data_IF_685069867777
#
_entry.id   IF_685069867777
#
_cell.length_a   1.000
_cell.length_b   1.000
_cell.length_c   1.000
_cell.angle_alpha   90.00
_cell.angle_beta   90.00
_cell.angle_gamma   90.00
#
_symmetry.space_group_name_H-M   'P 1'
#
loop_
_entity.id
_entity.type
_entity.pdbx_description
1 polymer ?
#
# COMPACT_ATOMS: atom_id res chain seq x y z
N UNK A 1 18.03 -2.72 4.10
CA UNK A 1 17.05 -2.32 4.37
C UNK A 1 16.70 -3.12 5.65
N UNK A 2 16.70 -2.48 6.63
CA UNK A 2 16.40 -3.47 8.06
C UNK A 2 14.88 -3.88 7.78
N UNK A 3 14.37 -5.26 8.58
CA UNK A 3 13.19 -5.54 8.10
C UNK A 3 11.78 -4.61 8.70
N UNK A 4 12.14 -4.10 9.96
CA UNK A 4 11.00 -3.07 10.27
C UNK A 4 11.00 -2.02 8.90
N UNK A 5 12.18 -1.30 8.18
CA UNK A 5 12.07 -0.26 6.96
C UNK A 5 11.06 -0.78 6.49
N UNK A 6 11.12 -2.53 5.59
CA UNK A 6 10.76 -3.09 4.84
C UNK A 6 8.96 -3.29 5.37
N UNK A 7 8.49 -3.14 6.50
CA UNK A 7 7.45 -3.10 7.17
C UNK A 7 6.35 -2.57 6.72
N UNK A 8 7.50 -1.22 7.39
CA UNK A 8 6.72 0.42 7.64
C UNK A 8 6.42 0.75 6.01
N UNK A 9 7.54 0.57 5.37
CA UNK A 9 7.24 1.00 3.71
C UNK A 9 6.35 0.09 3.27
N UNK A 10 5.71 -1.18 3.46
CA UNK A 10 4.92 -1.85 2.66
C UNK A 10 3.53 -1.42 3.91
N UNK A 11 3.19 -1.31 4.70
CA UNK A 11 1.97 -0.37 5.71
C UNK A 11 1.58 0.89 5.06
N UNK A 12 2.93 1.67 4.65
CA UNK A 12 2.51 2.97 3.68
C UNK A 12 1.85 2.71 2.54
N UNK A 13 2.60 1.67 1.78
CA UNK A 13 1.55 1.53 -0.16
C UNK A 13 0.31 0.83 0.29
N UNK A 14 -0.05 0.13 1.22
CA UNK A 14 -1.52 0.05 1.62
C UNK A 14 -2.43 1.12 1.91
N UNK A 15 -1.60 2.28 2.96
CA UNK A 15 -2.48 3.24 3.45
C UNK A 15 -2.81 4.28 1.94
N UNK A 16 -1.48 4.39 1.14
CA UNK A 16 -1.12 5.17 -0.59
C UNK A 16 -2.30 4.44 -1.00
N UNK A 17 -2.55 2.87 -1.45
CA UNK A 17 -3.62 2.51 -2.25
C UNK A 17 -5.57 2.64 -1.47
N UNK A 18 -5.53 2.27 -0.26
CA UNK A 18 -6.45 2.64 0.41
C UNK A 18 -7.12 4.43 0.33
N UNK A 19 -6.40 5.10 0.30
CA UNK A 19 -6.33 6.76 0.23
C UNK A 19 -6.69 6.55 -1.65
N UNK A 20 -5.99 6.01 -1.83
CA UNK A 20 -6.41 6.70 -3.30
C UNK A 20 -7.47 6.12 -3.83
N UNK A 21 -8.48 4.62 -3.65
CA UNK A 21 -9.22 4.30 -3.88
C UNK A 21 -10.81 4.75 -3.28
N UNK A 22 -10.24 5.29 -2.08
CA UNK A 22 -11.25 6.20 -1.48
C UNK A 22 -11.61 7.32 -1.51
N UNK A 23 -10.18 8.31 -2.44
CA UNK A 23 -10.42 9.22 -2.77
C UNK A 23 -11.22 8.94 -4.76
N UNK A 24 -10.63 7.64 -5.33
CA UNK A 24 -11.75 7.67 -6.44
C UNK A 24 -12.98 7.75 -6.15
N UNK A 25 -13.51 6.65 -5.31
CA UNK A 25 -15.17 6.91 -5.06
C UNK A 25 -15.79 8.08 -5.24
N UNK A 26 -14.72 9.28 -4.26
CA UNK A 26 -15.64 10.32 -4.36
C UNK A 26 -16.23 10.65 -6.29
N UNK A 27 -15.22 10.56 -6.85
CA UNK A 27 -15.10 11.45 -8.25
C UNK A 27 -15.70 10.66 -9.31
N UNK A 28 -15.80 9.60 -9.09
CA UNK A 28 -16.68 8.34 -9.67
C UNK A 28 -18.18 8.44 -9.99
N UNK A 29 -18.39 8.46 -10.81
CA UNK A 29 -20.27 8.47 -11.01
C UNK A 29 -21.08 7.24 -11.50
N UNK A 30 -19.95 6.46 -11.77
CA UNK A 30 -21.02 4.85 -11.82
C UNK A 30 -21.15 3.97 -10.57
N UNK A 31 -22.33 3.80 -10.52
CA UNK A 31 -22.33 3.21 -8.65
C UNK A 31 -21.76 1.37 -8.82
N UNK A 32 -21.56 0.74 -9.61
CA UNK A 32 -20.87 -0.12 -9.88
C UNK A 32 -19.40 0.03 -9.64
N UNK A 33 -18.83 1.38 -10.12
CA UNK A 33 -17.52 1.73 -9.93
C UNK A 33 -17.21 1.98 -9.14
N UNK A 34 -17.98 2.74 -8.02
CA UNK A 34 -18.16 3.31 -6.84
C UNK A 34 -17.66 1.89 -5.73
N UNK A 35 -18.92 1.25 -5.81
CA UNK A 35 -19.11 0.13 -4.96
C UNK A 35 -17.41 -0.71 -5.18
N UNK A 36 -16.89 -0.94 -6.36
CA UNK A 36 -15.78 -2.22 -6.47
C UNK A 36 -14.38 -0.83 -5.74
N UNK A 37 -14.12 0.26 -6.24
CA UNK A 37 -13.29 1.19 -5.73
C UNK A 37 -13.12 1.08 -3.99
N UNK A 38 -14.31 1.01 -3.53
CA UNK A 38 -15.10 1.38 -1.97
C UNK A 38 -14.41 0.10 -1.38
N UNK A 39 -14.91 -1.16 -2.04
CA UNK A 39 -13.81 -2.47 -1.95
C UNK A 39 -12.55 -2.92 -2.01
N UNK A 40 -12.10 -2.54 -2.41
CA UNK A 40 -10.53 -2.17 -2.81
C UNK A 40 -10.11 -1.31 -1.87
N UNK A 41 -10.40 -0.35 -1.39
CA UNK A 41 -10.17 0.23 -0.54
C UNK A 41 -10.36 -0.55 1.29
N UNK A 42 -11.16 -1.17 0.85
CA UNK A 42 -11.29 -2.03 2.39
C UNK A 42 -10.41 -2.82 2.30
N UNK A 43 -10.15 -3.55 1.36
CA UNK A 43 -9.24 -4.58 0.92
C UNK A 43 -7.46 -3.95 1.17
N UNK A 44 -7.41 -3.15 0.80
CA UNK A 44 -6.29 -2.46 1.23
C UNK A 44 -6.26 -2.03 3.12
N UNK A 45 -7.09 -1.91 3.41
CA UNK A 45 -6.99 -1.21 4.88
C UNK A 45 -6.73 -2.79 5.69
N UNK A 46 -7.32 -3.55 5.30
CA UNK A 46 -6.95 -5.03 5.98
C UNK A 46 -5.81 -5.55 5.59
N UNK A 47 -5.48 -5.24 4.41
CA UNK A 47 -3.71 -5.27 4.17
C UNK A 47 -3.09 -4.39 4.49
N UNK A 48 -3.08 -3.48 5.59
CA UNK A 48 -2.21 -2.24 5.91
C UNK A 48 -2.56 -2.86 7.67
N UNK A 49 -3.37 -3.77 8.31
CA UNK A 49 -3.85 -3.95 9.47
C UNK A 49 -2.53 -5.36 9.57
N UNK A 50 -2.53 -6.31 8.50
CA UNK A 50 -1.58 -7.28 8.45
C UNK A 50 -0.34 -7.05 8.84
N UNK A 51 0.42 -5.54 7.80
CA UNK A 51 1.70 -5.41 7.74
C UNK A 51 1.75 -4.56 9.27
N UNK A 52 0.92 -3.85 9.98
CA UNK A 52 0.79 -2.41 11.02
C UNK A 52 1.31 -3.93 12.07
N UNK A 53 0.52 -5.15 11.91
CA UNK A 53 0.57 -6.36 13.24
C UNK A 53 1.93 -6.98 13.55
N UNK A 54 2.06 -7.22 11.90
CA UNK A 54 3.24 -8.08 11.90
C UNK A 54 4.82 -6.82 12.38
N UNK A 55 4.88 -5.76 12.13
CA UNK A 55 5.72 -4.72 12.06
C UNK A 55 5.69 -5.19 13.82
N UNK A 56 4.73 -4.69 14.89
CA UNK A 56 4.17 -4.91 16.05
C UNK A 56 4.95 -6.03 16.61
N UNK A 57 4.83 -7.40 16.13
CA UNK A 57 5.17 -8.31 16.68
C UNK A 57 6.71 -8.22 16.43
N UNK A 58 7.24 -7.90 15.56
CA UNK A 58 8.58 -7.74 14.92
C UNK A 58 9.70 -7.04 16.23
N UNK A 59 9.00 -5.77 16.09
CA UNK A 59 9.17 -5.01 16.97
C UNK A 59 9.37 -5.22 18.49
N UNK A 60 8.57 -6.11 19.19
CA UNK A 60 8.29 -6.92 20.55
C UNK A 60 9.46 -7.77 20.60
N UNK A 61 9.54 -8.74 19.48
CA UNK A 61 10.99 -9.37 19.46
C UNK A 61 12.32 -8.89 19.62
N UNK A 62 12.26 -7.72 18.72
CA UNK A 62 13.65 -6.91 18.87
C UNK A 62 13.89 -6.31 20.28
N UNK A 63 13.28 -6.07 21.37
CA UNK A 63 13.51 -5.61 22.06
C UNK A 63 13.19 -4.05 22.31
N UNK A 64 14.41 -3.81 23.33
CA UNK A 64 14.55 -1.66 23.36
C UNK A 64 15.24 -1.63 21.43
N UNK A 65 15.13 -1.71 20.33
CA UNK A 65 15.03 -1.35 19.22
C UNK A 65 14.60 0.07 19.33
N UNK A 66 14.90 1.10 18.91
CA UNK A 66 14.62 2.37 18.27
C UNK A 66 14.17 2.65 16.95
N UNK A 67 13.00 2.54 17.08
CA UNK A 67 12.08 2.73 15.73
C UNK A 67 11.94 4.44 15.30
N UNK A 68 12.06 5.33 16.36
CA UNK A 68 11.49 6.65 16.09
C UNK A 68 12.04 7.43 15.02
N UNK A 69 13.09 7.10 14.29
CA UNK A 69 13.38 7.55 12.97
C UNK A 69 12.64 7.12 11.30
N UNK A 70 12.05 6.00 11.96
CA UNK A 70 11.22 5.67 10.61
C UNK A 70 10.18 6.45 10.81
N UNK A 71 9.59 7.33 11.52
CA UNK A 71 8.63 7.78 11.43
C UNK A 71 9.01 9.87 11.85
N UNK A 72 10.09 9.90 11.03
CA UNK A 72 11.03 11.20 11.16
C UNK A 72 10.21 11.62 9.49
N UNK A 73 9.71 12.89 9.43
CA UNK A 73 9.52 14.06 8.43
C UNK A 73 10.03 13.26 7.12
N UNK A 74 11.35 13.20 7.42
CA UNK A 74 12.64 13.34 6.08
C UNK A 74 12.34 11.61 5.79
N UNK A 75 12.06 10.69 6.39
CA UNK A 75 12.17 9.24 5.91
C UNK A 75 10.73 8.79 5.81
N UNK A 76 9.70 9.36 6.27
CA UNK A 76 8.19 8.98 5.63
C UNK A 76 8.62 10.13 4.10
N UNK A 77 8.68 10.91 4.32
CA UNK A 77 8.69 11.39 2.56
C UNK A 77 9.22 10.39 1.89
N UNK A 78 10.36 10.50 2.15
CA UNK A 78 11.55 9.25 1.18
C UNK A 78 10.81 8.10 1.25
N UNK A 79 10.01 7.58 1.96
CA UNK A 79 9.18 6.35 1.70
C UNK A 79 8.03 6.03 0.63
N UNK A 80 7.44 7.37 1.02
CA UNK A 80 6.01 7.95 0.37
C UNK A 80 6.96 8.37 -1.33
N UNK A 81 7.90 8.56 -1.44
CA UNK A 81 8.47 9.11 -2.71
C UNK A 81 8.68 7.70 -3.60
N UNK A 82 8.55 6.81 -2.73
CA UNK A 82 9.44 4.92 -2.87
C UNK A 82 8.20 4.37 -3.50
N UNK A 83 6.98 4.54 -2.72
CA UNK A 83 5.84 3.80 -2.83
C UNK A 83 5.39 4.66 -3.96
N UNK A 84 5.42 5.82 -4.39
CA UNK A 84 4.71 6.70 -5.33
C UNK A 84 5.18 6.40 -6.71
N UNK A 85 6.37 6.15 -6.66
CA UNK A 85 7.35 6.09 -7.84
C UNK A 85 7.05 4.16 -8.11
N UNK A 86 6.65 3.33 -7.48
CA UNK A 86 6.78 2.28 -7.60
C UNK A 86 5.16 1.58 -7.72
N UNK A 87 4.19 2.02 -7.08
CA UNK A 87 2.62 1.45 -7.24
C UNK A 87 1.70 2.70 -7.07
N UNK A 88 1.57 3.48 -6.20
CA UNK A 88 0.56 4.66 -5.88
C UNK A 88 0.64 5.94 -5.96
N UNK A 89 0.20 6.89 -6.77
CA UNK A 89 0.56 8.12 -7.25
C UNK A 89 0.28 8.46 -5.39
N UNK A 90 1.40 10.50 -5.52
CA UNK A 90 0.84 10.60 -4.19
C UNK A 90 -0.54 11.42 -4.09
N UNK A 91 -1.34 10.91 -2.86
CA UNK A 91 -2.30 11.39 -2.41
C UNK A 91 -2.85 13.12 -2.74
N UNK A 92 -1.99 13.79 -3.10
CA UNK A 92 -2.45 15.08 -3.75
C UNK A 92 -2.64 15.31 -5.06
N UNK A 93 -1.77 14.23 -5.84
CA UNK A 93 -2.25 13.97 -7.25
C UNK A 93 -3.42 13.66 -7.36
N UNK A 94 -3.84 12.30 -6.43
CA UNK A 94 -4.78 11.74 -6.72
C UNK A 94 -6.33 12.45 -7.63
N UNK A 95 -6.96 13.41 -6.90
CA UNK A 95 -7.80 14.31 -7.18
C UNK A 95 -7.96 14.25 -8.44
N UNK A 96 -6.68 14.93 -9.04
CA UNK A 96 -6.76 15.39 -10.79
C UNK A 96 -6.58 14.44 -11.48
N UNK A 97 -5.91 12.94 -10.64
CA UNK A 97 -5.95 12.19 -11.77
C UNK A 97 -7.47 11.58 -12.26
N UNK A 98 -8.23 10.90 -10.98
CA UNK A 98 -9.35 10.87 -11.04
C UNK A 98 -10.23 11.87 -11.65
N UNK A 99 -10.20 13.41 -11.46
CA UNK A 99 -11.03 13.87 -12.28
C UNK A 99 -10.50 13.85 -14.10
N UNK A 100 -9.57 13.79 -14.20
CA UNK A 100 -9.64 12.92 -15.47
C UNK A 100 -9.73 11.83 -16.56
N UNK A 101 -10.05 10.79 -14.93
CA UNK A 101 -10.67 9.35 -15.57
C UNK A 101 -12.12 9.86 -16.01
N UNK A 102 -12.57 9.19 -16.98
CA UNK A 102 -13.99 10.17 -17.86
C UNK A 102 -14.93 8.86 -17.84
N UNK A 103 -14.19 7.57 -18.01
CA UNK A 103 -14.55 6.23 -17.65
C UNK A 103 -14.71 5.45 -17.02
N UNK A 104 -15.87 4.54 -17.06
CA UNK A 104 -15.48 2.74 -16.23
C UNK A 104 -14.42 2.19 -16.46
N UNK A 105 -13.84 2.30 -17.91
CA UNK A 105 -12.91 1.43 -17.96
C UNK A 105 -11.48 1.89 -17.72
N UNK A 106 -11.00 3.64 -17.74
CA UNK A 106 -9.97 3.74 -17.27
C UNK A 106 -9.54 3.63 -16.04
N UNK A 107 -10.58 3.75 -14.89
CA UNK A 107 -10.61 3.74 -13.25
C UNK A 107 -10.22 1.85 -13.18
N UNK A 108 -11.26 1.11 -14.20
CA UNK A 108 -10.49 -0.43 -13.93
C UNK A 108 -9.03 -0.68 -14.41
N UNK A 109 -8.88 0.09 -15.54
CA UNK A 109 -7.46 -0.49 -16.06
C UNK A 109 -6.19 0.00 -14.96
N UNK A 110 -6.62 1.59 -14.57
CA UNK A 110 -5.72 1.75 -13.02
C UNK A 110 -5.74 1.20 -12.06
N UNK A 111 -6.98 0.32 -11.73
CA UNK A 111 -6.94 -0.17 -10.29
C UNK A 111 -6.16 -2.05 -10.62
N UNK A 112 -6.31 -2.09 -12.30
CA UNK A 112 -5.68 -3.60 -12.32
C UNK A 112 -4.05 -3.20 -12.49
N UNK A 113 -3.58 -2.46 -12.84
CA UNK A 113 -2.48 -1.97 -12.88
C UNK A 113 -1.78 -2.07 -11.53
N UNK A 114 -2.65 -1.01 -10.31
CA UNK A 114 -1.74 -0.54 -9.47
C UNK A 114 -1.76 -2.30 -8.60
N UNK A 115 -2.70 -2.79 -8.63
CA UNK A 115 -3.00 -4.15 -7.64
C UNK A 115 -1.75 -5.49 -8.21
N UNK A 116 -0.96 -5.04 -9.58
CA UNK A 116 -0.36 -5.91 -10.85
C UNK A 116 0.61 -4.98 -9.81
N UNK A 117 1.40 -4.24 -9.51
CA UNK A 117 2.48 -3.15 -9.60
C UNK A 117 2.77 -3.72 -7.94
N UNK A 118 1.25 -3.94 -6.57
CA UNK A 118 1.39 -4.09 -5.74
C UNK A 118 2.06 -5.43 -5.19
N UNK A 119 1.22 -6.61 -6.30
CA UNK A 119 1.83 -8.10 -6.26
C UNK A 119 3.01 -8.03 -7.32
N UNK A 120 3.89 -7.43 -7.42
CA UNK A 120 4.96 -7.66 -7.96
C UNK A 120 5.84 -7.39 -6.76
N UNK A 121 5.81 -6.34 -6.06
CA UNK A 121 5.99 -5.75 -4.72
C UNK A 121 6.17 -6.73 -3.95
N UNK A 122 5.61 -7.21 -3.34
CA UNK A 122 5.21 -8.83 -2.14
C UNK A 122 5.62 -9.68 -2.75
N UNK A 123 5.65 -10.25 -4.23
CA UNK A 123 6.96 -11.21 -4.78
C UNK A 123 8.44 -10.66 -4.64
N UNK A 124 8.98 -9.62 -4.39
CA UNK A 124 9.77 -9.00 -4.43
C UNK A 124 9.99 -9.03 -3.01
N UNK A 125 9.29 -8.61 -2.18
CA UNK A 125 9.71 -8.75 -0.76
C UNK A 125 9.39 -10.17 -0.27
N UNK A 126 8.90 -10.84 -0.82
CA UNK A 126 9.30 -12.89 -0.14
C UNK A 126 10.22 -13.18 -1.03
N UNK A 127 10.89 -12.73 -1.82
CA UNK A 127 12.21 -13.21 -2.25
C UNK A 127 13.19 -12.89 -1.28
N UNK A 128 13.10 -11.53 -1.14
CA UNK A 128 14.26 -10.91 -0.54
C UNK A 128 14.35 -10.99 0.67
N UNK A 129 13.21 -10.77 1.89
CA UNK A 129 13.07 -11.20 2.98
C UNK A 129 13.90 -12.56 4.16
N UNK A 130 14.65 -12.55 4.85
CA UNK A 130 15.08 -12.82 6.01
C UNK A 130 13.86 -13.82 6.71
N UNK A 131 12.99 -13.20 7.23
CA UNK A 131 11.79 -13.76 8.23
C UNK A 131 11.14 -14.40 7.17
N UNK A 132 10.95 -15.79 8.15
CA UNK A 132 9.81 -16.62 7.47
C UNK A 132 8.40 -16.05 8.01
N UNK A 133 8.38 -15.30 8.73
CA UNK A 133 6.73 -14.47 9.26
C UNK A 133 6.40 -13.21 7.94
N UNK A 134 7.28 -12.78 7.62
CA UNK A 134 7.29 -11.85 6.77
C UNK A 134 7.03 -12.29 4.73
N UNK A 135 7.60 -13.26 4.84
CA UNK A 135 7.55 -14.24 3.60
C UNK A 135 6.42 -14.60 3.27
N UNK A 136 5.51 -15.13 4.74
CA UNK A 136 4.17 -15.55 4.58
C UNK A 136 3.08 -14.92 4.26
N UNK A 137 3.38 -13.71 4.72
CA UNK A 137 2.17 -12.31 4.85
C UNK A 137 1.94 -11.64 3.57
N UNK A 138 3.63 -12.04 2.92
CA UNK A 138 3.66 -11.37 1.66
C UNK A 138 2.89 -12.36 0.51
N UNK A 139 3.39 -13.65 1.05
CA UNK A 139 2.75 -14.71 0.40
C UNK A 139 1.00 -15.16 0.08
N UNK A 140 0.75 -14.26 1.02
CA UNK A 140 -1.16 -14.59 1.62
C UNK A 140 -1.52 -13.41 0.99
N UNK A 141 -1.15 -12.42 0.31
CA UNK A 141 -1.47 -11.14 0.07
C UNK A 141 -1.40 -11.35 -1.89
N UNK A 142 -0.38 -11.85 -2.14
CA UNK A 142 -0.21 -12.35 -3.60
C UNK A 142 -1.37 -13.47 -4.03
N UNK A 143 -2.29 -13.47 -3.43
CA UNK A 143 -3.26 -15.11 -3.71
C UNK A 143 -4.95 -13.82 -3.52
#
# INVERSE_FOLDING_TARGET
MDELEVLQMAGMLEDSGYRFYLEAAKHVTNDKVRELVTHLAETELEHKEVFDSLYKELLADKGNYDDSYLFDEEVEKFFRQLVSDAVFPEPDAVPKMVQQLKTTDEVLDLAIQAEKDSIRYYEKLAQETRLAKTREVAQRLIK
#
